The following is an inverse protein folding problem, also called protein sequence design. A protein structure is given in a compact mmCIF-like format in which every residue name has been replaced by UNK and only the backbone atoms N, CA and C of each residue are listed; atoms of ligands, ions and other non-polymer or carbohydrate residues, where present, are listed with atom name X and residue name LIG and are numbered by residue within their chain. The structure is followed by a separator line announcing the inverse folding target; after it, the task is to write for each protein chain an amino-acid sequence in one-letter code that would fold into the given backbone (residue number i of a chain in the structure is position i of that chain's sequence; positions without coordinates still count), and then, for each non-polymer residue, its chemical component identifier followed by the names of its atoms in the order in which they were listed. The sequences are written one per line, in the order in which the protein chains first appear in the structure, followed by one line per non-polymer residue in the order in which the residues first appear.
data_IF_127631345328
#
_entry.id   IF_127631345328
#
_cell.length_a   1.000
_cell.length_b   1.000
_cell.length_c   1.000
_cell.angle_alpha   90.00
_cell.angle_beta   90.00
_cell.angle_gamma   90.00
#
_symmetry.space_group_name_H-M   'P 1'
#
loop_
_entity.id
_entity.type
_entity.pdbx_description
1 polymer ?
#
# COMPACT_ATOMS: atom_id res chain seq x y z
N UNK A 1 27.33 44.55 -19.75
CA UNK A 1 28.46 44.25 -18.68
C UNK A 1 27.84 43.26 -17.79
N UNK A 2 26.54 43.02 -17.20
CA UNK A 2 26.38 42.56 -15.68
C UNK A 2 25.80 41.54 -15.91
N UNK A 3 24.91 40.91 -16.93
CA UNK A 3 24.41 39.54 -17.52
C UNK A 3 25.41 38.17 -17.66
N UNK A 4 26.20 38.95 -17.74
CA UNK A 4 27.12 37.58 -18.16
C UNK A 4 27.75 36.67 -17.18
N UNK A 5 27.78 37.82 -16.11
CA UNK A 5 28.62 37.27 -14.87
C UNK A 5 27.36 36.22 -13.81
N UNK A 6 26.30 36.95 -13.97
CA UNK A 6 25.45 35.85 -13.36
C UNK A 6 25.17 34.63 -14.01
N UNK A 7 25.17 34.19 -14.90
CA UNK A 7 25.09 32.89 -15.87
C UNK A 7 26.36 32.31 -15.66
N UNK A 8 27.84 33.04 -15.74
CA UNK A 8 28.57 32.22 -15.13
C UNK A 8 28.75 31.59 -13.18
N UNK A 9 28.20 32.74 -12.59
CA UNK A 9 27.92 32.22 -11.08
C UNK A 9 26.81 31.11 -11.32
N UNK A 10 25.74 31.15 -11.92
CA UNK A 10 24.84 29.69 -12.05
C UNK A 10 25.47 28.46 -12.61
N UNK A 11 26.39 28.78 -13.76
CA UNK A 11 27.06 27.23 -14.03
C UNK A 11 28.04 26.74 -13.18
N UNK A 12 29.20 27.72 -12.43
CA UNK A 12 29.90 27.47 -11.40
C UNK A 12 29.18 26.70 -10.19
N UNK A 13 27.99 27.13 -9.73
CA UNK A 13 27.50 27.08 -8.34
C UNK A 13 26.80 25.71 -9.05
N UNK A 14 26.43 25.52 -10.03
CA UNK A 14 25.90 23.93 -10.78
C UNK A 14 26.98 22.76 -10.24
N UNK A 15 28.31 23.75 -10.41
CA UNK A 15 29.37 22.82 -10.81
C UNK A 15 30.12 22.27 -9.42
N UNK A 16 29.70 23.17 -8.11
CA UNK A 16 30.58 23.45 -6.90
C UNK A 16 29.54 23.07 -5.74
N UNK A 17 28.53 22.50 -6.33
CA UNK A 17 27.11 21.94 -5.65
C UNK A 17 27.35 20.67 -5.08
N UNK A 18 27.38 20.18 -3.43
CA UNK A 18 27.62 18.78 -2.74
C UNK A 18 26.53 17.54 -4.12
N UNK A 19 25.91 18.54 -4.29
CA UNK A 19 24.94 17.83 -5.48
C UNK A 19 25.76 16.89 -6.71
N UNK A 20 26.21 16.89 -7.15
CA UNK A 20 27.14 16.60 -8.29
C UNK A 20 28.15 16.00 -7.76
N UNK A 21 28.64 15.82 -6.55
CA UNK A 21 29.65 14.97 -5.73
C UNK A 21 29.77 13.64 -5.65
N UNK A 22 28.89 12.54 -6.25
CA UNK A 22 29.15 11.27 -6.03
C UNK A 22 30.04 11.18 -7.31
N UNK A 23 31.43 11.62 -7.37
CA UNK A 23 32.29 11.32 -8.57
C UNK A 23 32.40 9.47 -8.28
N UNK A 24 32.05 9.00 -9.54
CA UNK A 24 32.65 7.42 -9.92
C UNK A 24 34.49 8.31 -10.23
N UNK A 25 35.16 7.59 -9.78
CA UNK A 25 36.50 7.76 -10.18
C UNK A 25 36.90 7.21 -11.72
N UNK A 26 35.98 6.89 -12.76
CA UNK A 26 36.28 6.33 -13.70
C UNK A 26 35.39 7.29 -14.69
N UNK A 27 35.27 8.46 -14.44
CA UNK A 27 34.42 9.47 -15.30
C UNK A 27 32.85 9.61 -15.02
N UNK A 28 32.11 10.62 -15.72
CA UNK A 28 30.44 10.73 -15.40
C UNK A 28 29.90 10.12 -16.27
N UNK A 29 28.79 9.53 -15.81
CA UNK A 29 28.21 8.57 -16.40
C UNK A 29 27.25 8.99 -17.73
N UNK A 30 27.18 10.36 -17.95
CA UNK A 30 27.16 10.89 -18.76
C UNK A 30 28.01 11.18 -20.06
N UNK A 31 29.22 10.50 -19.61
CA UNK A 31 30.46 10.71 -20.87
C UNK A 31 30.57 9.73 -21.73
N UNK A 32 30.18 8.70 -21.36
CA UNK A 32 29.69 7.11 -22.14
C UNK A 32 28.32 6.81 -22.49
N UNK A 33 27.62 6.87 -23.42
CA UNK A 33 26.30 6.36 -24.12
C UNK A 33 26.06 5.04 -23.61
N UNK A 34 26.98 4.00 -23.77
CA UNK A 34 27.08 2.75 -23.59
C UNK A 34 26.78 2.22 -22.13
N UNK A 35 27.68 3.10 -21.30
CA UNK A 35 27.46 2.91 -19.54
C UNK A 35 26.02 3.57 -19.01
N UNK A 36 25.59 4.63 -19.75
CA UNK A 36 24.30 5.21 -19.39
C UNK A 36 23.18 4.53 -20.09
N UNK A 37 23.51 3.93 -21.59
CA UNK A 37 22.02 2.85 -21.75
C UNK A 37 22.04 1.92 -21.55
N UNK A 38 23.19 1.23 -21.82
CA UNK A 38 23.12 -0.53 -21.75
C UNK A 38 23.27 -1.22 -20.64
N UNK A 39 23.89 -0.94 -19.91
CA UNK A 39 24.71 -1.28 -18.41
C UNK A 39 23.90 -1.17 -17.26
N UNK A 40 22.64 -0.21 -17.89
CA UNK A 40 21.59 -0.06 -16.78
C UNK A 40 20.32 -0.85 -16.94
N UNK A 41 20.28 -1.29 -18.58
CA UNK A 41 18.41 -2.30 -18.69
C UNK A 41 18.85 -2.80 -17.62
N UNK A 42 19.34 -4.40 -17.31
CA UNK A 42 19.25 -5.48 -16.28
C UNK A 42 18.82 -4.58 -15.16
N UNK A 43 19.53 -3.97 -14.84
CA UNK A 43 19.15 -3.61 -13.18
C UNK A 43 17.83 -3.19 -13.27
N UNK A 44 16.90 -2.59 -14.39
CA UNK A 44 15.39 -2.38 -13.77
C UNK A 44 14.68 -3.68 -13.18
N UNK A 45 15.29 -4.72 -14.00
CA UNK A 45 14.46 -6.12 -13.26
C UNK A 45 14.90 -6.10 -11.40
N UNK A 46 15.20 -5.29 -11.06
CA UNK A 46 15.25 -5.43 -9.72
C UNK A 46 15.05 -3.87 -8.87
N UNK A 47 14.32 -3.69 -7.68
CA UNK A 47 14.04 -2.68 -7.08
C UNK A 47 15.49 -1.86 -7.15
N UNK A 48 16.61 -2.57 -6.40
CA UNK A 48 17.74 -1.61 -5.81
C UNK A 48 18.28 -1.27 -6.95
N UNK A 49 17.92 -2.03 -8.74
CA UNK A 49 18.92 -1.64 -9.61
C UNK A 49 18.58 -0.44 -10.02
N UNK A 50 16.71 -0.53 -10.11
CA UNK A 50 15.99 0.52 -10.54
C UNK A 50 16.37 2.00 -10.12
N UNK A 51 16.47 2.20 -8.66
CA UNK A 51 16.91 2.94 -7.56
C UNK A 51 18.55 3.24 -7.89
N UNK A 52 19.14 2.48 -8.30
CA UNK A 52 20.38 2.76 -8.59
C UNK A 52 20.57 3.67 -9.78
N UNK A 53 19.89 3.08 -11.12
CA UNK A 53 19.61 3.93 -12.25
C UNK A 53 19.19 4.91 -11.98
N UNK A 54 18.24 5.07 -11.19
CA UNK A 54 17.40 6.96 -11.33
C UNK A 54 18.47 7.60 -10.49
N UNK A 55 19.07 7.19 -9.41
CA UNK A 55 20.44 7.89 -8.99
C UNK A 55 21.48 8.14 -9.58
N UNK A 56 21.82 6.91 -10.23
CA UNK A 56 23.54 6.82 -10.96
C UNK A 56 23.32 7.73 -12.51
N UNK A 57 21.74 8.12 -12.90
CA UNK A 57 21.66 9.12 -14.08
C UNK A 57 21.54 9.92 -13.94
N UNK A 58 21.42 10.29 -12.53
CA UNK A 58 20.47 11.79 -12.13
C UNK A 58 19.22 12.37 -12.50
N UNK A 59 18.83 11.41 -13.46
CA UNK A 59 17.13 12.04 -13.48
C UNK A 59 16.42 12.02 -12.85
N UNK A 60 16.27 12.01 -10.85
CA UNK A 60 15.82 12.57 -10.28
C UNK A 60 16.48 14.25 -9.97
N UNK A 61 17.88 14.30 -9.92
CA UNK A 61 18.16 15.34 -9.59
C UNK A 61 17.67 16.54 -10.75
N UNK A 62 18.03 16.07 -11.86
CA UNK A 62 17.66 17.01 -13.17
C UNK A 62 15.92 17.23 -13.32
N UNK A 63 15.38 16.17 -12.62
CA UNK A 63 13.90 16.69 -12.71
C UNK A 63 13.88 17.46 -11.77
N UNK A 64 14.21 17.65 -10.30
CA UNK A 64 13.98 18.66 -9.27
C UNK A 64 14.54 20.39 -9.77
N UNK A 65 15.48 20.26 -10.48
CA UNK A 65 16.45 21.21 -11.08
C UNK A 65 15.74 21.96 -11.97
N UNK A 66 15.56 21.29 -12.97
CA UNK A 66 14.16 21.74 -14.03
C UNK A 66 12.69 22.14 -13.55
N UNK A 67 11.92 21.09 -12.83
CA UNK A 67 11.16 22.07 -12.32
C UNK A 67 11.18 23.39 -10.87
N UNK A 68 12.39 23.16 -10.66
CA UNK A 68 12.73 24.60 -9.83
C UNK A 68 13.43 25.68 -11.11
N UNK A 69 13.86 25.42 -11.73
CA UNK A 69 14.15 26.56 -13.25
C UNK A 69 12.78 26.96 -13.86
N UNK A 70 11.74 26.41 -13.49
CA UNK A 70 10.43 27.16 -14.42
C UNK A 70 10.33 28.32 -13.66
N UNK A 71 9.32 29.47 -14.29
CA UNK A 71 9.70 30.86 -13.53
C UNK A 71 8.98 30.60 -12.38
N UNK A 72 8.85 31.48 -10.90
CA UNK A 72 8.81 31.39 -9.84
C UNK A 72 6.96 31.11 -9.72
N UNK A 73 6.42 31.25 -10.52
CA UNK A 73 4.91 31.42 -10.95
C UNK A 73 4.76 30.03 -11.23
N UNK A 74 5.19 29.56 -11.64
CA UNK A 74 4.88 28.37 -12.95
C UNK A 74 5.50 26.57 -12.35
N UNK A 75 5.79 26.41 -11.07
CA UNK A 75 7.01 25.33 -10.79
C UNK A 75 6.06 24.02 -11.14
N UNK A 76 4.91 23.90 -10.91
CA UNK A 76 4.32 22.24 -11.31
C UNK A 76 3.38 21.86 -12.17
N UNK A 77 2.47 22.97 -13.09
CA UNK A 77 1.90 23.22 -14.14
C UNK A 77 2.27 22.68 -15.56
N UNK A 78 1.74 21.53 -16.00
CA UNK A 78 2.00 21.33 -17.17
C UNK A 78 3.65 21.02 -17.16
N UNK A 79 4.43 20.74 -16.36
CA UNK A 79 6.01 20.01 -16.66
C UNK A 79 6.39 19.14 -17.67
N UNK A 80 5.53 18.31 -17.78
CA UNK A 80 5.78 17.03 -18.84
C UNK A 80 5.79 17.62 -19.93
N UNK A 81 4.85 18.72 -20.52
CA UNK A 81 4.91 19.22 -21.56
C UNK A 81 6.20 19.81 -21.59
N UNK A 82 6.24 20.96 -20.79
CA UNK A 82 7.45 21.75 -20.66
C UNK A 82 9.02 21.35 -21.25
N UNK A 83 9.31 20.01 -20.45
CA UNK A 83 9.65 19.04 -20.64
C UNK A 83 10.15 18.41 -22.15
N UNK A 84 8.74 17.80 -22.03
CA UNK A 84 8.83 17.45 -23.63
C UNK A 84 9.44 18.34 -24.85
N UNK A 85 9.00 19.90 -25.01
CA UNK A 85 9.29 21.02 -25.47
C UNK A 85 10.37 21.65 -25.57
N UNK A 86 11.23 21.35 -24.23
CA UNK A 86 12.37 21.92 -24.06
C UNK A 86 13.06 21.06 -24.23
N UNK A 87 13.25 20.02 -24.58
CA UNK A 87 14.28 18.59 -25.14
C UNK A 87 13.79 18.34 -26.47
N UNK A 88 12.65 18.41 -27.19
CA UNK A 88 12.17 18.24 -28.57
C UNK A 88 11.94 19.35 -29.50
N UNK A 89 12.03 20.52 -28.59
CA UNK A 89 12.00 21.62 -29.44
C UNK A 89 10.34 21.33 -29.98
N UNK A 90 9.32 21.36 -29.46
CA UNK A 90 8.14 20.78 -30.28
C UNK A 90 8.04 19.53 -31.10
N UNK A 91 6.81 19.07 -31.24
CA UNK A 91 6.44 17.78 -31.66
C UNK A 91 5.53 17.95 -32.99
N UNK A 92 6.00 17.63 -34.32
CA UNK A 92 4.84 17.75 -35.28
C UNK A 92 3.99 16.72 -35.25
N UNK A 93 2.90 16.97 -34.81
CA UNK A 93 1.51 16.15 -34.68
C UNK A 93 1.40 16.11 -33.29
N UNK A 94 1.47 17.31 -32.17
CA UNK A 94 1.13 16.92 -30.94
C UNK A 94 1.99 16.35 -30.00
N UNK A 95 1.67 16.71 -28.30
CA UNK A 95 2.59 16.36 -27.68
C UNK A 95 2.49 14.69 -27.42
N UNK A 96 3.69 13.87 -27.28
CA UNK A 96 3.16 12.69 -26.93
C UNK A 96 3.33 12.24 -25.77
N UNK A 97 3.40 13.02 -24.55
CA UNK A 97 3.01 13.17 -23.74
C UNK A 97 1.91 13.24 -23.03
N UNK A 98 0.86 13.50 -23.78
CA UNK A 98 -1.31 14.04 -23.52
C UNK A 98 -1.46 12.84 -23.12
N UNK A 99 -1.04 11.31 -23.55
CA UNK A 99 -2.47 10.42 -22.71
C UNK A 99 -1.08 10.30 -21.65
N UNK A 100 -0.61 10.86 -21.12
CA UNK A 100 0.81 9.90 -19.47
C UNK A 100 -0.33 10.26 -18.58
N UNK A 101 -1.44 11.72 -18.53
CA UNK A 101 -2.18 11.78 -17.38
C UNK A 101 -3.38 10.81 -17.01
N UNK A 102 -3.41 9.99 -17.54
CA UNK A 102 -4.25 8.61 -17.26
C UNK A 102 -4.45 7.43 -18.01
N UNK A 103 -4.96 6.58 -17.12
CA UNK A 103 -4.79 4.59 -16.92
C UNK A 103 -5.28 4.64 -18.37
N UNK A 104 -6.53 5.06 -19.31
CA UNK A 104 -6.90 5.11 -20.44
C UNK A 104 -5.57 5.55 -21.69
N UNK A 105 -5.18 6.16 -21.50
CA UNK A 105 -4.18 7.31 -22.26
C UNK A 105 -3.21 6.53 -22.92
N UNK A 106 -2.77 6.86 -23.97
CA UNK A 106 -1.43 6.57 -25.09
C UNK A 106 -0.34 7.29 -24.41
N UNK A 107 0.27 6.77 -23.28
CA UNK A 107 1.76 7.50 -22.53
C UNK A 107 3.08 7.10 -23.69
N UNK A 108 3.18 8.02 -24.56
CA UNK A 108 5.07 7.53 -25.29
C UNK A 108 5.11 8.77 -25.28
N UNK A 109 6.16 9.37 -24.16
CA UNK A 109 7.04 10.30 -23.97
C UNK A 109 8.07 10.25 -25.06
N UNK A 110 8.83 9.46 -25.16
CA UNK A 110 9.79 8.59 -26.05
C UNK A 110 9.17 8.65 -27.76
N UNK A 111 8.32 8.91 -27.96
CA UNK A 111 8.08 8.70 -29.89
C UNK A 111 8.80 7.31 -29.81
N UNK A 112 8.78 6.39 -29.17
CA UNK A 112 9.38 4.86 -30.11
C UNK A 112 11.03 5.31 -29.96
N UNK A 113 11.85 6.13 -29.87
CA UNK A 113 13.09 6.30 -29.86
C UNK A 113 13.44 5.89 -28.39
N UNK A 114 15.05 4.66 -28.73
CA UNK A 114 15.52 3.81 -27.73
C UNK A 114 16.67 5.36 -26.85
N UNK A 115 17.69 4.71 -25.58
CA UNK A 115 18.51 5.66 -24.62
C UNK A 115 19.22 6.01 -25.79
N UNK A 116 20.06 5.24 -26.19
CA UNK A 116 20.96 5.79 -27.34
C UNK A 116 20.42 6.88 -28.54
N UNK A 117 19.71 6.83 -28.71
CA UNK A 117 18.71 7.70 -29.53
C UNK A 117 19.21 8.69 -28.93
N UNK A 118 18.06 9.35 -27.89
CA UNK A 118 18.19 10.17 -27.30
C UNK A 118 19.11 10.94 -26.55
N UNK A 119 19.77 10.04 -26.63
CA UNK A 119 21.11 10.45 -25.46
C UNK A 119 21.94 11.28 -26.63
N UNK A 120 22.14 11.14 -28.13
CA UNK A 120 23.40 11.37 -29.24
C UNK A 120 22.17 12.29 -29.88
N UNK A 121 20.60 12.56 -29.93
CA UNK A 121 20.12 13.52 -30.20
C UNK A 121 20.10 14.66 -29.79
N UNK A 122 19.63 14.41 -28.45
CA UNK A 122 19.13 15.34 -27.57
C UNK A 122 20.57 15.82 -26.25
N UNK A 123 21.81 15.24 -26.28
CA UNK A 123 22.37 15.32 -25.35
C UNK A 123 23.46 16.78 -25.62
N UNK A 124 23.29 17.21 -26.87
CA UNK A 124 24.39 18.44 -26.70
C UNK A 124 22.69 19.62 -27.79
N UNK A 125 22.70 20.40 -26.68
CA UNK A 125 22.32 21.52 -27.72
C UNK A 125 23.17 22.57 -29.13
N UNK A 126 21.71 23.25 -29.49
CA UNK A 126 22.09 24.04 -30.90
C UNK A 126 23.37 24.61 -31.18
N UNK A 127 24.34 25.00 -29.76
CA UNK A 127 25.50 25.70 -29.68
C UNK A 127 26.71 24.49 -29.47
N UNK A 128 26.11 23.53 -29.48
CA UNK A 128 27.48 22.59 -29.17
C UNK A 128 27.96 22.82 -27.52
N UNK A 129 26.91 23.14 -27.02
CA UNK A 129 27.22 22.84 -25.68
C UNK A 129 26.48 21.37 -24.89
N UNK A 130 26.66 20.87 -23.98
CA UNK A 130 26.16 19.24 -23.07
C UNK A 130 24.91 20.18 -22.46
N UNK A 131 23.68 19.35 -23.23
CA UNK A 131 22.56 19.53 -22.78
C UNK A 131 22.22 18.26 -21.62
N UNK A 132 22.94 18.24 -20.34
CA UNK A 132 22.15 17.60 -19.63
C UNK A 132 21.32 17.03 -19.56
N UNK A 133 20.18 17.46 -19.16
CA UNK A 133 18.79 17.15 -19.41
C UNK A 133 17.85 16.44 -20.59
N UNK A 134 18.81 16.57 -21.38
CA UNK A 134 18.36 16.20 -22.96
C UNK A 134 18.73 14.62 -22.72
N UNK A 135 20.19 14.32 -21.92
CA UNK A 135 20.79 13.35 -22.06
C UNK A 135 19.90 12.24 -20.20
N UNK A 136 19.36 12.90 -19.78
CA UNK A 136 19.00 12.38 -18.61
C UNK A 136 17.24 12.16 -18.74
N UNK A 137 16.53 12.95 -19.54
CA UNK A 137 14.92 12.55 -19.98
C UNK A 137 14.65 11.05 -20.50
N UNK A 138 16.11 10.59 -21.13
CA UNK A 138 15.24 9.06 -21.28
C UNK A 138 14.93 8.39 -20.21
N UNK A 139 15.68 8.63 -18.91
CA UNK A 139 15.42 8.21 -18.16
C UNK A 139 13.67 8.74 -17.37
N UNK A 140 13.28 9.42 -17.04
CA UNK A 140 12.37 10.32 -16.73
C UNK A 140 11.48 10.45 -17.58
N UNK A 141 11.07 10.24 -18.82
CA UNK A 141 10.20 9.59 -19.48
C UNK A 141 10.02 8.69 -19.95
N UNK A 142 11.17 7.60 -19.44
CA UNK A 142 10.68 6.11 -19.17
C UNK A 142 10.03 5.75 -17.30
N UNK A 143 10.58 6.61 -16.69
CA UNK A 143 9.63 6.84 -15.70
C UNK A 143 8.18 7.10 -15.55
N UNK A 144 7.96 8.24 -16.17
CA UNK A 144 6.30 8.41 -16.27
C UNK A 144 5.91 7.60 -17.50
N UNK A 145 6.15 6.63 -18.07
CA UNK A 145 5.77 5.77 -18.86
C UNK A 145 5.48 4.34 -17.95
N UNK A 146 6.46 4.10 -17.46
CA UNK A 146 6.34 2.99 -16.66
C UNK A 146 5.12 3.40 -15.26
N UNK A 147 4.86 4.32 -14.76
CA UNK A 147 3.97 5.07 -13.88
C UNK A 147 2.80 4.57 -14.30
N UNK A 148 2.02 4.79 -15.73
CA UNK A 148 1.39 5.01 -16.40
C UNK A 148 0.67 3.40 -16.57
N UNK A 149 1.87 2.69 -16.96
CA UNK A 149 2.03 1.36 -17.31
C UNK A 149 1.40 0.39 -15.95
N UNK A 150 2.00 0.88 -14.79
CA UNK A 150 1.50 0.16 -13.40
C UNK A 150 0.22 0.52 -12.68
N UNK A 151 0.13 1.92 -12.98
CA UNK A 151 -1.25 2.51 -12.59
C UNK A 151 -2.84 1.62 -13.50
N UNK A 152 -2.11 1.87 -14.58
CA UNK A 152 -3.21 0.90 -15.19
C UNK A 152 -3.87 -0.54 -15.37
N UNK A 153 -1.80 -1.16 -14.62
CA UNK A 153 -2.39 -2.24 -14.55
C UNK A 153 -2.78 -2.83 -13.09
N UNK A 154 -2.84 -1.87 -11.99
CA UNK A 154 -3.27 -2.00 -10.90
C UNK A 154 -5.04 -1.58 -11.21
N UNK A 155 -5.15 -0.98 -12.13
CA UNK A 155 -6.86 -0.70 -12.18
C UNK A 155 -7.70 -1.73 -12.56
N UNK A 156 -6.28 -2.41 -13.85
CA UNK A 156 -7.16 -3.95 -14.13
C UNK A 156 -7.32 -4.83 -13.40
N UNK A 157 -6.13 -4.79 -12.41
CA UNK A 157 -6.04 -5.91 -11.07
C UNK A 157 -6.96 -5.98 -9.69
N UNK A 158 -7.45 -4.34 -9.85
CA UNK A 158 -8.36 -4.41 -8.66
C UNK A 158 -9.88 -4.88 -9.10
N UNK A 159 -10.50 -4.32 -10.75
CA UNK A 159 -10.79 -4.80 -11.65
C UNK A 159 -11.57 -6.05 -11.29
N UNK A 160 -10.85 -6.96 -11.50
CA UNK A 160 -10.50 -7.84 -11.60
C UNK A 160 -11.16 -8.60 -9.98
N UNK A 161 -10.28 -8.21 -9.15
CA UNK A 161 -10.36 -8.77 -7.93
C UNK A 161 -11.16 -8.25 -6.99
N UNK A 162 -12.03 -6.70 -7.11
CA UNK A 162 -13.11 -6.74 -6.70
C UNK A 162 -14.26 -7.67 -7.13
N UNK A 163 -14.52 -7.82 -8.32
CA UNK A 163 -15.41 -8.82 -9.11
C UNK A 163 -15.03 -9.98 -7.99
N UNK A 164 -13.79 -11.05 -8.09
CA UNK A 164 -13.74 -11.86 -7.93
C UNK A 164 -13.81 -11.84 -5.99
N UNK A 165 -13.76 -10.80 -5.86
CA UNK A 165 -14.32 -10.21 -3.85
C UNK A 165 -15.51 -10.66 -3.77
N UNK A 166 -16.19 -9.98 -4.24
CA UNK A 166 -17.71 -9.87 -4.78
C UNK A 166 -18.08 -11.04 -4.98
N UNK A 167 -17.61 -12.32 -5.77
CA UNK A 167 -18.21 -13.49 -5.60
C UNK A 167 -17.74 -14.60 -4.61
N UNK A 168 -16.62 -14.03 -3.82
CA UNK A 168 -16.53 -15.00 -2.38
C UNK A 168 -17.25 -14.26 -1.53
N UNK A 169 -17.96 -12.90 -1.08
CA UNK A 169 -18.68 -12.87 0.25
C UNK A 169 -19.54 -13.69 0.36
N UNK A 170 -20.73 -13.81 -0.99
CA UNK A 170 -21.56 -14.98 -0.05
C UNK A 170 -21.22 -16.45 0.38
N UNK A 171 -20.02 -16.96 -0.35
CA UNK A 171 -19.78 -17.91 0.07
C UNK A 171 -19.06 -17.51 1.30
N UNK A 172 -18.28 -16.55 2.08
CA UNK A 172 -17.74 -16.30 3.46
C UNK A 172 -18.95 -16.33 4.12
N UNK A 173 -20.02 -16.03 4.09
CA UNK A 173 -21.45 -15.22 4.75
C UNK A 173 -22.08 -16.93 5.30
N UNK A 174 -22.19 -17.86 3.99
CA UNK A 174 -22.40 -19.20 4.10
C UNK A 174 -21.15 -20.13 5.15
N UNK A 175 -20.50 -20.17 4.75
CA UNK A 175 -19.29 -21.02 5.20
C UNK A 175 -18.86 -20.71 6.86
N UNK A 176 -19.21 -19.24 6.95
CA UNK A 176 -19.45 -18.67 8.67
C UNK A 176 -20.39 -18.57 9.33
N UNK A 177 -21.78 -18.76 8.78
CA UNK A 177 -22.66 -18.72 9.11
C UNK A 177 -22.87 -17.19 9.49
N UNK A 178 -22.52 -16.11 8.71
CA UNK A 178 -22.40 -14.74 9.33
C UNK A 178 -23.73 -14.07 8.64
N UNK A 179 -23.42 -12.58 7.85
CA UNK A 179 -23.71 -12.15 7.28
C UNK A 179 -23.18 -10.53 6.62
N UNK A 180 -23.23 -9.90 5.72
CA UNK A 180 -22.42 -8.75 4.85
C UNK A 180 -22.80 -7.30 6.11
N UNK A 181 -23.82 -7.59 6.76
CA UNK A 181 -23.89 -5.98 8.14
C UNK A 181 -23.43 -5.33 8.49
N UNK A 182 -23.05 -3.76 8.33
CA UNK A 182 -22.84 -2.49 9.10
C UNK A 182 -21.33 -3.16 9.54
N UNK A 183 -19.79 -3.03 8.86
CA UNK A 183 -18.96 -2.89 9.89
C UNK A 183 -18.61 -1.02 9.78
N UNK A 184 -18.58 -0.74 11.30
CA UNK A 184 -17.83 0.67 11.09
C UNK A 184 -16.72 0.64 10.78
N UNK A 185 -16.33 1.85 9.56
CA UNK A 185 -15.28 1.94 9.21
C UNK A 185 -14.75 1.78 8.16
N UNK A 186 -16.00 1.23 7.52
CA UNK A 186 -15.28 0.06 5.84
C UNK A 186 -14.35 0.60 5.02
N UNK A 187 -14.51 1.85 4.54
CA UNK A 187 -13.63 2.61 3.97
C UNK A 187 -11.93 3.04 4.53
N UNK A 188 -11.77 2.96 5.93
CA UNK A 188 -10.30 2.83 6.57
C UNK A 188 -10.02 1.91 6.45
N UNK A 189 -10.44 0.80 6.70
CA UNK A 189 -9.92 -0.94 6.98
C UNK A 189 -9.61 -1.16 5.58
N UNK A 190 -10.17 -0.79 4.20
CA UNK A 190 -10.13 -1.36 3.03
C UNK A 190 -8.88 -0.33 2.54
N UNK A 191 -8.47 1.11 2.46
CA UNK A 191 -7.52 1.63 2.60
C UNK A 191 -6.56 1.31 3.29
N UNK A 192 -6.51 0.62 4.81
CA UNK A 192 -5.62 0.03 5.33
C UNK A 192 -5.12 -1.48 4.85
N UNK A 193 -6.31 -2.10 4.41
CA UNK A 193 -5.59 -3.29 4.13
C UNK A 193 -4.98 -3.23 2.60
N UNK A 194 -4.56 -2.16 2.05
CA UNK A 194 -3.71 -1.82 0.57
C UNK A 194 -2.06 -1.14 1.31
N UNK A 195 -1.81 -0.74 2.15
CA UNK A 195 -1.06 0.37 2.49
C UNK A 195 0.37 -0.79 3.44
N UNK A 196 -0.51 -1.86 4.05
CA UNK A 196 0.43 -2.31 4.96
C UNK A 196 1.23 -3.86 4.49
N UNK A 197 1.47 -3.96 3.08
CA UNK A 197 2.14 -5.26 2.59
C UNK A 197 1.87 -6.83 3.43
N UNK A 198 0.82 -7.79 3.06
CA UNK A 198 0.93 -8.68 3.15
C UNK A 198 1.55 -9.87 4.44
N UNK A 199 0.83 -9.21 5.53
CA UNK A 199 1.27 -9.18 6.63
C UNK A 199 1.10 -11.20 7.52
N UNK A 200 -0.32 -11.27 6.83
CA UNK A 200 -1.20 -12.69 7.03
C UNK A 200 0.07 -13.72 6.23
N UNK A 201 -0.16 -13.50 5.33
CA UNK A 201 0.27 -14.77 4.37
C UNK A 201 1.81 -15.70 4.27
N UNK A 202 2.17 -15.05 4.91
CA UNK A 202 3.59 -15.66 4.73
C UNK A 202 4.64 -16.15 4.02
N UNK A 203 3.60 -15.76 2.98
CA UNK A 203 4.15 -16.02 1.58
C UNK A 203 5.10 -15.25 0.64
N UNK A 204 5.08 -13.23 1.06
CA UNK A 204 6.21 -12.40 0.64
C UNK A 204 7.12 -12.61 1.28
N UNK A 205 8.66 -12.71 0.31
CA UNK A 205 9.76 -12.71 0.63
C UNK A 205 10.02 -11.69 1.59
N UNK A 206 10.71 -11.87 2.66
CA UNK A 206 10.91 -10.87 3.38
C UNK A 206 11.54 -9.62 2.62
N UNK A 207 10.71 -8.54 3.04
CA UNK A 207 10.96 -7.62 2.03
C UNK A 207 12.02 -6.36 2.30
N UNK A 208 12.79 -6.12 1.11
CA UNK A 208 13.70 -5.18 1.17
C UNK A 208 13.26 -3.86 0.79
N UNK A 209 14.02 -2.71 1.41
CA UNK A 209 13.20 -1.56 1.14
C UNK A 209 12.83 -0.69 0.15
N UNK A 210 12.73 -1.41 -1.10
CA UNK A 210 12.36 -0.86 -2.09
C UNK A 210 10.81 -1.29 -3.10
N UNK A 211 10.58 -2.47 -1.80
CA UNK A 211 9.15 -3.59 -2.21
C UNK A 211 7.92 -2.76 -0.96
N UNK A 212 8.91 -1.72 0.04
CA UNK A 212 7.65 -1.10 0.48
C UNK A 212 7.45 0.48 0.05
N UNK A 213 8.30 0.92 -0.81
CA UNK A 213 8.43 1.85 -1.74
C UNK A 213 6.99 1.86 -2.60
N UNK A 214 6.61 0.78 -3.57
CA UNK A 214 5.69 0.36 -4.31
C UNK A 214 4.53 0.61 -3.25
N UNK A 215 4.73 -0.46 -1.82
CA UNK A 215 3.45 -0.48 -1.05
C UNK A 215 2.82 1.15 -0.63
N UNK A 216 4.28 1.85 -0.96
CA UNK A 216 3.64 3.38 0.13
C UNK A 216 3.69 4.17 -0.74
N UNK A 217 3.42 4.10 -2.24
CA UNK A 217 2.65 5.31 -2.98
C UNK A 217 1.43 4.61 -2.83
N UNK A 218 1.09 2.87 -3.23
CA UNK A 218 0.01 2.60 -3.38
C UNK A 218 -0.92 2.86 -2.04
N UNK A 219 -0.40 2.84 -0.69
CA UNK A 219 -0.95 3.17 0.68
C UNK A 219 -1.10 4.76 0.37
N UNK A 220 -0.24 5.77 0.28
CA UNK A 220 -0.73 6.86 0.07
C UNK A 220 -1.80 7.52 -0.82
N UNK A 221 -2.07 6.69 -2.08
CA UNK A 221 -3.35 6.77 -3.37
C UNK A 221 -4.33 6.43 -2.09
N UNK A 222 -4.51 5.64 -1.35
CA UNK A 222 -5.82 4.51 -0.92
C UNK A 222 -6.14 5.50 0.42
N UNK A 223 -5.11 6.34 1.02
CA UNK A 223 -5.55 6.87 2.07
C UNK A 223 -6.14 8.44 1.93
N UNK A 224 -5.35 8.60 0.42
CA UNK A 224 -6.30 10.19 -0.24
C UNK A 224 -7.87 9.82 -0.36
N UNK A 225 -8.11 8.79 -1.30
CA UNK A 225 -9.09 8.04 -1.03
C UNK A 225 -10.16 8.39 0.26
N UNK A 226 -9.92 7.63 1.12
CA UNK A 226 -10.47 7.16 2.67
C UNK A 226 -10.55 8.69 3.14
N UNK A 227 -9.52 9.73 3.06
CA UNK A 227 -10.10 11.14 3.33
C UNK A 227 -10.97 11.66 2.23
N UNK A 228 -10.43 11.73 1.74
CA UNK A 228 -11.86 12.89 0.63
C UNK A 228 -13.32 12.05 0.62
N UNK A 229 -13.30 10.69 0.77
CA UNK A 229 -14.43 9.38 0.75
C UNK A 229 -15.43 10.02 2.39
N UNK A 230 -16.44 11.00 1.89
CA UNK A 230 -17.78 11.27 3.10
C UNK A 230 -18.26 10.07 3.41
N UNK A 231 -18.50 9.65 4.87
CA UNK A 231 -19.05 8.51 5.19
C UNK A 231 -20.57 8.54 4.41
N UNK A 232 -21.27 9.64 4.18
CA UNK A 232 -23.13 9.75 3.43
C UNK A 232 -22.86 9.52 1.85
N UNK A 233 -21.69 9.16 1.19
CA UNK A 233 -21.47 9.35 -0.28
C UNK A 233 -21.47 7.64 -0.64
N UNK A 234 -21.25 6.93 -0.01
CA UNK A 234 -20.65 5.39 -0.85
C UNK A 234 -21.88 4.43 0.42
N UNK A 235 -22.53 3.43 -0.47
CA UNK A 235 -23.27 2.66 -0.13
C UNK A 235 -22.51 1.36 1.05
N UNK A 236 -22.64 2.03 2.22
CA UNK A 236 -21.83 1.21 3.17
C UNK A 236 -22.88 -0.01 3.71
N UNK A 237 -23.85 0.07 3.09
CA UNK A 237 -24.84 -0.73 3.66
C UNK A 237 -24.40 -2.39 3.49
N UNK A 238 -23.60 -2.82 2.89
CA UNK A 238 -22.77 -4.18 2.80
C UNK A 238 -21.53 -4.03 2.49
N UNK A 239 -20.63 -5.00 2.83
CA UNK A 239 -19.12 -5.03 2.08
C UNK A 239 -19.30 -5.23 1.01
N UNK A 240 -19.99 -5.95 0.48
CA UNK A 240 -19.94 -5.35 -1.04
C UNK A 240 -20.12 -4.37 -2.02
N UNK A 241 -21.10 -3.57 -1.51
CA UNK A 241 -21.31 -2.53 -1.62
C UNK A 241 -20.18 -1.26 -1.69
N UNK A 242 -19.97 -1.75 -0.66
CA UNK A 242 -18.69 -0.51 -0.27
C UNK A 242 -17.43 -0.76 -1.05
N UNK A 243 -17.12 -2.48 -1.30
CA UNK A 243 -15.70 -2.75 -2.39
C UNK A 243 -15.62 -2.26 -3.60
N UNK A 244 -17.00 -2.39 -4.03
CA UNK A 244 -16.96 -1.81 -5.16
C UNK A 244 -17.19 0.41 -5.44
N UNK A 245 -17.76 1.06 -4.23
CA UNK A 245 -17.69 1.89 -4.10
C UNK A 245 -16.17 2.37 -3.71
N UNK A 246 -15.46 2.14 -3.27
CA UNK A 246 -14.10 1.86 -2.71
C UNK A 246 -13.28 1.91 -4.64
N UNK A 247 -13.49 0.45 -5.00
CA UNK A 247 -13.09 0.40 -6.77
C UNK A 247 -12.93 1.63 -7.63
N UNK A 248 -14.76 1.95 -7.72
CA UNK A 248 -14.52 3.63 -8.24
C UNK A 248 -14.01 4.53 -7.75
N UNK A 249 -13.61 4.88 -6.51
CA UNK A 249 -13.16 6.00 -6.03
C UNK A 249 -11.84 5.90 -6.18
N UNK A 250 -11.19 4.66 -5.73
CA UNK A 250 -9.59 4.56 -6.24
C UNK A 250 -8.90 4.70 -7.82
N UNK A 251 -10.48 4.11 -8.59
CA UNK A 251 -9.78 4.05 -10.34
C UNK A 251 -9.84 5.75 -10.70
N UNK A 252 -10.90 6.44 -9.80
CA UNK A 252 -10.52 8.23 -10.13
C UNK A 252 -9.82 8.38 -9.56
N UNK A 253 -9.11 8.38 -8.26
CA UNK A 253 -7.81 9.06 -7.54
C UNK A 253 -6.78 8.35 -8.52
N UNK A 254 -6.55 6.99 -8.64
CA UNK A 254 -5.60 6.88 -9.96
C UNK A 254 -5.42 7.63 -11.31
N UNK A 255 -6.19 8.13 -11.43
CA UNK A 255 -6.73 9.05 -12.77
C UNK A 255 -5.79 10.00 -12.14
N UNK A 256 -6.54 11.18 -11.22
CA UNK A 256 -6.25 12.07 -10.51
C UNK A 256 -4.61 11.66 -9.99
N UNK A 257 -4.18 11.07 -9.53
CA UNK A 257 -2.55 11.00 -9.16
C UNK A 257 -1.97 10.81 -10.59
N UNK A 258 -2.15 10.40 -11.89
CA UNK A 258 -1.54 10.03 -13.03
C UNK A 258 -1.69 11.90 -13.63
N UNK A 259 -2.74 12.39 -13.29
CA UNK A 259 -2.70 13.66 -13.58
C UNK A 259 -2.17 14.61 -13.09
N UNK A 260 -2.08 14.81 -11.54
CA UNK A 260 -1.25 15.53 -11.16
C UNK A 260 0.30 15.56 -11.57
N UNK A 261 0.66 13.82 -10.99
CA UNK A 261 2.28 13.51 -11.14
C UNK A 261 3.16 14.13 -12.31
N UNK A 262 1.84 14.12 -13.74
CA UNK A 262 2.35 14.66 -15.25
C UNK A 262 1.91 16.10 -14.89
N UNK A 263 1.82 16.96 -13.82
CA UNK A 263 1.84 18.41 -14.51
C UNK A 263 0.48 19.23 -14.38
N UNK A 264 -1.10 17.91 -14.46
CA UNK A 264 -2.27 18.54 -15.07
C UNK A 264 -2.86 19.22 -13.65
N UNK A 265 -2.54 20.19 -12.61
CA UNK A 265 -2.95 21.23 -12.02
C UNK A 265 -2.49 22.43 -11.90
N UNK A 266 -3.74 22.72 -11.34
CA UNK A 266 -4.05 24.78 -11.74
C UNK A 266 -3.43 25.01 -10.08
N UNK A 267 -3.03 24.26 -9.63
CA UNK A 267 -2.35 25.18 -7.95
C UNK A 267 -0.89 24.20 -7.71
N UNK A 268 -0.23 24.79 -7.07
CA UNK A 268 1.15 23.94 -6.71
C UNK A 268 0.89 23.42 -5.77
N UNK A 269 -0.50 23.81 -4.45
CA UNK A 269 -0.61 23.31 -3.43
C UNK A 269 -0.77 21.97 -3.49
N UNK A 270 -1.41 21.54 -5.24
CA UNK A 270 -2.52 20.43 -4.85
C UNK A 270 -1.42 19.27 -5.08
N UNK A 271 0.17 19.42 -6.00
CA UNK A 271 1.09 18.84 -5.88
C UNK A 271 1.27 17.86 -4.93
N UNK A 272 1.43 18.52 -3.30
CA UNK A 272 1.26 18.18 -2.58
C UNK A 272 0.49 16.89 -2.05
N UNK A 273 -0.09 16.33 -2.29
CA UNK A 273 -1.13 14.99 -2.72
C UNK A 273 -0.90 13.97 -3.01
N UNK A 274 0.61 14.10 -3.90
CA UNK A 274 1.56 13.92 -4.27
C UNK A 274 2.26 12.30 -3.76
N UNK A 275 2.02 11.06 -3.17
CA UNK A 275 2.47 10.69 -2.59
C UNK A 275 4.13 10.84 -2.08
N UNK A 276 4.67 10.94 -0.73
CA UNK A 276 6.27 10.78 -0.46
C UNK A 276 6.57 9.42 -0.15
N UNK A 277 7.34 8.47 -1.29
CA UNK A 277 7.95 7.26 -0.99
C UNK A 277 8.92 7.41 0.41
N UNK A 278 9.70 8.51 0.48
CA UNK A 278 10.59 8.96 1.56
C UNK A 278 10.49 10.30 1.93
N UNK A 279 9.44 10.20 3.16
CA UNK A 279 9.39 11.43 3.90
C UNK A 279 10.38 11.69 4.79
N UNK A 280 11.65 11.32 5.04
CA UNK A 280 12.43 11.71 5.94
C UNK A 280 13.69 12.07 4.68
N UNK A 281 13.38 11.97 3.33
CA UNK A 281 14.61 12.50 2.41
C UNK A 281 14.19 13.68 2.22
N UNK A 282 14.94 14.65 2.55
CA UNK A 282 14.94 16.37 1.99
C UNK A 282 15.49 16.24 0.60
N UNK A 283 16.39 15.19 0.20
CA UNK A 283 17.12 15.65 -1.34
C UNK A 283 16.09 15.99 -2.48
N UNK A 284 14.96 16.49 -3.02
CA UNK A 284 14.00 16.84 -3.54
C UNK A 284 13.54 17.38 -2.67
N UNK A 285 13.20 18.55 -3.40
CA UNK A 285 12.32 19.95 -3.31
C UNK A 285 10.98 19.52 -4.05
N UNK A 286 10.62 19.26 -4.90
CA UNK A 286 9.90 19.34 -5.79
C UNK A 286 8.94 17.88 -5.30
N UNK A 287 7.04 18.41 -5.00
CA UNK A 287 6.18 17.18 -4.99
C UNK A 287 6.62 16.08 -5.43
N UNK A 288 6.80 16.43 -7.12
CA UNK A 288 6.56 15.63 -8.18
C UNK A 288 8.22 14.69 -8.41
N UNK A 289 9.37 15.66 -8.10
CA UNK A 289 10.79 14.55 -7.94
C UNK A 289 10.91 14.19 -6.64
N UNK A 290 9.99 14.14 -5.58
CA UNK A 290 9.76 13.43 -4.12
C UNK A 290 8.75 12.13 -4.74
N UNK A 291 8.16 12.31 -5.78
CA UNK A 291 6.92 10.85 -6.24
C UNK A 291 7.88 9.83 -6.86
N UNK A 292 9.18 10.77 -7.99
CA UNK A 292 9.90 9.57 -8.56
C UNK A 292 10.80 8.90 -8.02
N UNK A 293 11.26 9.75 -6.78
CA UNK A 293 12.20 9.66 -6.06
C UNK A 293 12.94 8.05 -5.79
N UNK A 294 12.08 6.96 -5.90
CA UNK A 294 12.85 5.65 -5.41
C UNK A 294 13.14 4.92 -7.02
N UNK A 295 12.97 5.50 -8.07
CA UNK A 295 13.06 4.78 -9.07
C UNK A 295 12.25 3.90 -9.37
N UNK A 296 11.13 3.23 -8.33
CA UNK A 296 9.85 2.70 -8.90
C UNK A 296 9.46 2.23 -9.99
N UNK A 297 8.90 3.58 -10.43
CA UNK A 297 8.42 3.54 -12.04
C UNK A 297 9.29 3.24 -13.23
N UNK A 298 10.87 2.84 -12.94
CA UNK A 298 11.55 2.85 -13.67
C UNK A 298 11.66 1.00 -14.02
N UNK A 299 11.19 0.12 -13.03
CA UNK A 299 11.16 -1.04 -12.90
C UNK A 299 10.45 -1.88 -13.56
N UNK A 300 10.85 -2.90 -15.05
CA UNK A 300 10.16 -3.59 -15.67
C UNK A 300 8.37 -4.19 -15.04
N UNK A 301 7.87 -4.12 -15.67
CA UNK A 301 6.32 -4.02 -15.43
C UNK A 301 5.79 -5.66 -14.92
N UNK A 302 6.44 -6.71 -15.73
CA UNK A 302 6.85 -8.07 -15.32
C UNK A 302 7.53 -8.43 -13.77
N UNK A 303 8.48 -7.66 -13.20
CA UNK A 303 9.19 -7.35 -12.24
C UNK A 303 7.80 -8.26 -11.05
N UNK A 304 8.69 -9.17 -10.28
CA UNK A 304 8.04 -9.49 -9.03
C UNK A 304 7.62 -8.87 -8.25
N UNK A 305 8.29 -7.68 -8.25
CA UNK A 305 8.35 -6.86 -7.24
C UNK A 305 6.69 -5.57 -7.48
N UNK A 306 6.39 -5.79 -8.80
CA UNK A 306 5.45 -4.95 -9.15
C UNK A 306 4.11 -6.28 -8.81
N UNK A 307 4.77 -7.14 -9.51
CA UNK A 307 3.09 -8.51 -8.91
C UNK A 307 3.01 -8.29 -7.42
N UNK A 308 3.93 -8.73 -6.68
CA UNK A 308 3.58 -8.51 -5.37
C UNK A 308 3.23 -7.48 -4.67
N UNK A 309 3.53 -6.12 -5.12
CA UNK A 309 2.63 -4.73 -4.44
C UNK A 309 1.51 -4.85 -4.49
N UNK A 310 0.97 -5.34 -5.79
CA UNK A 310 -0.17 -5.35 -6.42
C UNK A 310 -1.21 -6.34 -6.04
N UNK A 311 -1.13 -7.44 -5.93
CA UNK A 311 -0.76 -8.97 -5.00
C UNK A 311 -1.32 -8.74 -3.62
N UNK A 312 -0.76 -8.81 -3.15
CA UNK A 312 -0.61 -7.77 -1.26
C UNK A 312 -2.03 -7.15 -0.71
N UNK A 313 -2.22 -6.27 -1.96
CA UNK A 313 -3.83 -5.58 -1.71
C UNK A 313 -4.91 -6.74 -1.52
N UNK A 314 -5.02 -7.28 -2.79
CA UNK A 314 -6.13 -8.26 -2.76
C UNK A 314 -5.91 -9.49 -1.71
N UNK A 315 -4.57 -9.64 -1.20
CA UNK A 315 -4.08 -10.76 0.04
C UNK A 315 -4.84 -10.31 1.58
N UNK A 316 -4.61 -9.22 1.55
CA UNK A 316 -5.45 -8.36 2.29
C UNK A 316 -6.65 -8.01 2.62
N UNK A 317 -7.26 -7.75 1.97
CA UNK A 317 -8.58 -7.70 2.08
C UNK A 317 -9.53 -8.49 2.18
N UNK A 318 -9.16 -10.01 1.14
CA UNK A 318 -9.64 -11.15 1.93
C UNK A 318 -10.12 -11.47 3.28
N UNK A 319 -8.84 -11.88 3.99
CA UNK A 319 -9.22 -11.65 5.32
C UNK A 319 -9.87 -11.27 6.17
N UNK A 320 -9.67 -9.78 5.86
CA UNK A 320 -10.48 -8.60 6.51
C UNK A 320 -11.82 -8.76 6.38
N UNK A 321 -12.52 -9.28 5.33
CA UNK A 321 -14.03 -9.86 5.27
C UNK A 321 -14.03 -10.95 6.18
N UNK A 322 -13.42 -12.06 6.06
CA UNK A 322 -13.83 -13.67 7.04
C UNK A 322 -13.98 -13.13 8.49
N UNK A 323 -12.66 -12.33 8.51
CA UNK A 323 -12.52 -11.53 9.99
C UNK A 323 -14.43 -10.87 10.58
N UNK A 324 -14.95 -10.29 9.72
CA UNK A 324 -15.83 -9.50 9.55
C UNK A 324 -17.38 -9.84 9.85
N UNK A 325 -17.39 -11.13 8.62
CA UNK A 325 -17.87 -12.10 8.47
C UNK A 325 -18.30 -12.80 9.53
N UNK A 326 -17.19 -13.16 10.01
CA UNK A 326 -16.91 -14.38 11.82
C UNK A 326 -17.28 -13.37 12.74
N UNK A 327 -17.18 -12.14 12.86
CA UNK A 327 -17.97 -11.23 13.96
C UNK A 327 -19.18 -11.15 14.05
N UNK A 328 -19.35 -11.24 12.59
CA UNK A 328 -21.11 -11.06 12.29
C UNK A 328 -22.15 -12.25 12.89
N UNK A 329 -21.06 -13.63 12.45
CA UNK A 329 -21.53 -15.06 12.88
C UNK A 329 -21.61 -15.07 14.46
N UNK A 330 -21.25 -14.27 15.43
CA UNK A 330 -20.88 -14.43 16.70
C UNK A 330 -19.89 -15.47 17.23
N UNK A 331 -18.74 -14.97 15.95
CA UNK A 331 -17.77 -15.46 16.57
C UNK A 331 -16.64 -15.04 17.64
N UNK A 332 -16.01 -15.71 18.47
CA UNK A 332 -14.92 -14.83 19.30
C UNK A 332 -13.93 -15.30 19.69
N UNK A 333 -13.20 -14.69 20.01
CA UNK A 333 -11.10 -15.28 20.17
C UNK A 333 -11.64 -15.86 21.84
N UNK A 334 -11.37 -16.94 21.97
CA UNK A 334 -11.53 -17.13 23.96
C UNK A 334 -9.90 -17.26 24.47
N UNK A 335 -9.78 -16.52 25.21
CA UNK A 335 -8.44 -17.30 26.33
C UNK A 335 -9.01 -18.24 27.58
N UNK A 336 -8.84 -19.42 27.15
CA UNK A 336 -9.59 -20.20 28.44
C UNK A 336 -8.68 -20.73 29.63
N UNK A 337 -8.88 -19.55 30.87
CA UNK A 337 -8.24 -19.72 32.60
C UNK A 337 -8.32 -21.23 32.63
N UNK A 338 -9.78 -22.09 32.50
CA UNK A 338 -9.51 -23.24 32.67
C UNK A 338 -8.02 -24.28 32.11
N UNK A 339 -7.46 -24.12 31.39
CA UNK A 339 -6.69 -24.98 30.63
C UNK A 339 -5.12 -24.23 31.45
N UNK A 340 -4.19 -24.86 31.57
CA UNK A 340 -3.25 -24.58 32.71
C UNK A 340 -1.78 -24.88 32.24
N UNK A 341 -2.08 -26.07 30.80
CA UNK A 341 -0.84 -26.34 29.91
C UNK A 341 -1.06 -26.22 28.90
N UNK A 342 0.39 -26.50 27.60
CA UNK A 342 0.11 -26.69 26.52
C UNK A 342 -0.22 -27.78 26.32
N UNK A 343 0.15 -29.03 26.80
CA UNK A 343 -0.37 -30.52 26.55
C UNK A 343 -2.19 -30.24 26.94
N UNK A 344 -2.51 -29.69 27.92
CA UNK A 344 -4.41 -29.69 27.88
C UNK A 344 -4.84 -29.02 27.11
N UNK A 345 -4.27 -27.97 26.44
CA UNK A 345 -4.63 -27.21 25.14
C UNK A 345 -4.76 -28.40 23.76
N UNK A 346 -3.97 -29.08 23.92
CA UNK A 346 -3.88 -29.84 22.40
C UNK A 346 -3.41 -28.96 21.61
N UNK A 347 -4.05 -30.77 20.64
CA UNK A 347 -3.41 -30.20 18.82
C UNK A 347 -4.29 -29.69 18.29
N UNK A 348 -5.61 -30.08 18.75
CA UNK A 348 -7.22 -29.52 17.86
C UNK A 348 -7.00 -28.77 16.98
N UNK A 349 -7.70 -28.87 15.81
CA UNK A 349 -7.52 -27.85 14.56
C UNK A 349 -8.53 -26.37 15.07
N UNK A 350 -7.65 -25.88 15.62
CA UNK A 350 -7.82 -24.24 15.71
C UNK A 350 -7.07 -23.77 17.23
N UNK A 351 -7.13 -24.33 17.91
CA UNK A 351 -6.19 -23.94 19.11
C UNK A 351 -4.48 -24.05 19.09
N UNK A 352 -4.22 -22.81 19.66
CA UNK A 352 -2.95 -21.89 19.86
C UNK A 352 -2.48 -22.00 21.67
N UNK A 353 -1.34 -22.50 21.92
CA UNK A 353 -0.82 -22.10 22.97
C UNK A 353 0.09 -21.16 22.73
N UNK A 354 -0.50 -20.11 23.67
CA UNK A 354 0.13 -18.26 23.42
C UNK A 354 0.08 -17.68 24.38
N UNK A 355 1.16 -16.87 24.72
CA UNK A 355 1.51 -15.36 25.57
C UNK A 355 0.40 -14.20 25.28
N UNK A 356 -0.61 -13.91 26.22
CA UNK A 356 -1.37 -12.82 26.21
C UNK A 356 -0.42 -11.81 26.69
N UNK A 357 0.48 -12.33 27.79
CA UNK A 357 1.55 -10.92 27.97
C UNK A 357 2.76 -11.66 28.72
N UNK A 358 4.26 -10.82 28.90
CA UNK A 358 4.75 -12.35 29.51
C UNK A 358 4.68 -12.87 31.15
N UNK A 359 4.68 -14.30 30.91
CA UNK A 359 4.29 -15.26 31.67
C UNK A 359 2.64 -15.22 31.87
N UNK A 360 2.27 -14.70 31.20
CA UNK A 360 0.78 -15.49 31.18
C UNK A 360 -0.37 -15.58 29.68
N UNK A 361 0.40 -17.62 29.99
CA UNK A 361 0.25 -18.54 28.56
C UNK A 361 -1.45 -18.89 28.72
N UNK A 362 -2.11 -18.71 27.71
CA UNK A 362 -3.33 -19.41 28.04
C UNK A 362 -3.93 -20.27 26.31
N UNK A 363 -4.58 -21.05 26.73
CA UNK A 363 -4.90 -21.69 25.68
C UNK A 363 -6.27 -21.10 24.53
N UNK A 364 -5.79 -20.57 23.42
CA UNK A 364 -6.47 -19.40 22.63
C UNK A 364 -7.54 -20.39 21.07
N UNK A 365 -8.77 -20.29 21.55
CA UNK A 365 -9.74 -20.58 20.19
C UNK A 365 -10.84 -20.03 19.69
N UNK A 366 -11.45 -20.36 18.60
CA UNK A 366 -12.62 -20.03 18.47
C UNK A 366 -13.79 -20.22 19.17
N UNK A 367 -14.30 -19.72 19.94
CA UNK A 367 -16.02 -20.07 19.78
C UNK A 367 -17.12 -19.32 19.16
N UNK A 368 -18.34 -19.67 19.10
CA UNK A 368 -19.49 -19.22 18.81
C UNK A 368 -20.35 -19.13 20.07
N UNK A 369 -20.79 -17.48 20.00
CA UNK A 369 -21.58 -17.14 21.15
C UNK A 369 -22.97 -17.27 20.59
N UNK A 370 -23.77 -17.82 21.52
CA UNK A 370 -25.58 -17.34 20.93
C UNK A 370 -26.04 -16.73 22.45
N UNK A 371 -26.50 -15.41 22.28
CA UNK A 371 -27.09 -14.88 23.34
C UNK A 371 -28.19 -15.37 23.85
N UNK A 372 -28.89 -16.48 22.44
CA UNK A 372 -30.06 -16.82 22.85
C UNK A 372 -30.17 -18.59 22.25
N UNK A 373 -29.71 -19.41 22.93
CA UNK A 373 -29.28 -20.70 22.34
C UNK A 373 -28.69 -22.04 23.73
N UNK A 374 -28.87 -21.91 24.42
CA UNK A 374 -28.65 -22.94 25.85
C UNK A 374 -29.71 -23.17 26.44
N UNK A 375 -29.96 -24.02 27.41
CA UNK A 375 -30.25 -24.58 28.75
C UNK A 375 -30.69 -22.99 29.77
N UNK A 376 -29.66 -22.40 29.56
CA UNK A 376 -29.39 -21.19 30.15
C UNK A 376 -29.04 -20.09 29.54
N UNK A 377 -29.75 -19.68 28.42
CA UNK A 377 -30.23 -18.41 27.82
C UNK A 377 -28.83 -18.35 26.55
N UNK A 378 -27.81 -18.26 27.25
CA UNK A 378 -26.81 -17.77 26.90
C UNK A 378 -25.69 -19.14 26.21
N UNK A 379 -25.32 -19.17 25.03
CA UNK A 379 -24.24 -20.70 25.07
C UNK A 379 -23.09 -20.25 24.32
N UNK A 380 -21.97 -20.96 25.21
CA UNK A 380 -20.73 -20.87 24.34
C UNK A 380 -20.14 -22.23 23.98
N UNK A 381 -20.13 -22.09 22.20
CA UNK A 381 -19.62 -23.67 21.84
C UNK A 381 -18.36 -23.20 20.98
N UNK A 382 -17.19 -24.30 21.65
CA UNK A 382 -16.20 -24.01 20.41
C UNK A 382 -16.56 -24.36 19.00
N UNK A 383 -16.00 -23.83 18.00
CA UNK A 383 -15.74 -23.49 16.79
C UNK A 383 -15.45 -24.77 16.15
N UNK A 384 -16.47 -25.52 15.61
CA UNK A 384 -16.37 -26.77 14.42
C UNK A 384 -15.16 -26.62 13.43
N UNK A 385 -14.54 -28.04 13.10
CA UNK A 385 -13.70 -28.09 12.57
C UNK A 385 -13.65 -27.29 11.21
N UNK A 386 -14.95 -26.93 10.33
CA UNK A 386 -15.62 -26.49 9.63
C UNK A 386 -15.19 -25.22 9.04
N UNK A 387 -14.94 -24.44 10.55
CA UNK A 387 -15.06 -22.72 10.66
C UNK A 387 -13.12 -22.41 10.58
N UNK A 388 -12.30 -23.41 10.87
CA UNK A 388 -11.19 -23.86 10.93
C UNK A 388 -10.20 -24.04 10.09
N UNK A 389 -11.02 -24.65 8.73
CA UNK A 389 -11.05 -24.84 7.13
C UNK A 389 -11.49 -23.92 6.72
N UNK A 390 -12.57 -23.48 7.12
CA UNK A 390 -12.65 -21.97 6.48
C UNK A 390 -11.99 -21.19 6.32
N UNK A 391 -11.64 -20.39 7.57
CA UNK A 391 -10.19 -19.40 8.39
C UNK A 391 -9.19 -19.90 7.33
N UNK A 392 -8.69 -21.32 7.28
CA UNK A 392 -7.29 -21.21 6.06
C UNK A 392 -8.06 -21.42 4.48
N UNK A 393 -9.06 -21.67 4.15
CA UNK A 393 -9.58 -21.15 2.33
C UNK A 393 -9.23 -19.60 2.63
N UNK A 394 -9.63 -18.42 3.66
CA UNK A 394 -9.92 -17.22 3.50
C UNK A 394 -8.51 -16.62 3.83
N UNK A 395 -7.49 -17.12 4.10
CA UNK A 395 -5.84 -17.01 4.56
C UNK A 395 -6.05 -16.35 5.93
N UNK A 396 -6.75 -16.98 6.59
CA UNK A 396 -6.63 -16.62 8.25
C UNK A 396 -6.06 -18.54 9.05
N UNK A 397 -5.86 -18.83 7.78
CA UNK A 397 -4.80 -19.90 8.70
C UNK A 397 -3.91 -20.34 9.59
N UNK A 398 -2.81 -19.38 9.46
CA UNK A 398 -1.90 -18.67 10.28
C UNK A 398 -2.23 -18.08 11.47
N UNK A 399 -2.86 -19.10 12.34
CA UNK A 399 -3.61 -18.59 13.68
C UNK A 399 -2.75 -18.02 14.33
N UNK A 400 -1.52 -18.17 14.37
CA UNK A 400 -0.74 -17.02 16.07
C UNK A 400 -0.52 -15.57 15.19
N UNK A 401 -0.54 -15.20 14.06
CA UNK A 401 -0.36 -14.02 14.02
C UNK A 401 -1.56 -12.98 13.65
N UNK A 402 -2.59 -14.11 13.72
CA UNK A 402 -3.94 -13.94 13.38
C UNK A 402 -4.55 -13.36 14.23
N UNK A 403 -4.49 -14.19 15.92
CA UNK A 403 -4.72 -14.15 17.29
C UNK A 403 -4.17 -13.24 17.59
N UNK A 404 -2.95 -12.81 17.61
CA UNK A 404 -1.79 -11.68 17.85
C UNK A 404 -2.55 -10.32 17.62
N UNK A 405 -2.71 -10.35 16.37
CA UNK A 405 -3.44 -9.04 15.95
C UNK A 405 -4.95 -8.64 16.47
N UNK A 406 -5.62 -9.75 16.50
CA UNK A 406 -7.24 -9.59 17.35
C UNK A 406 -6.76 -9.07 18.98
N UNK A 407 -5.80 -9.61 19.60
CA UNK A 407 -5.57 -9.57 20.77
C UNK A 407 -5.01 -8.17 20.95
N UNK A 408 -4.17 -7.42 20.04
CA UNK A 408 -3.33 -6.33 20.17
C UNK A 408 -4.70 -5.16 19.86
N UNK A 409 -5.75 -5.62 19.14
CA UNK A 409 -6.90 -4.24 19.22
C UNK A 409 -7.70 -4.89 20.48
N UNK A 410 -8.12 -5.91 20.75
CA UNK A 410 -8.44 -6.12 22.11
C UNK A 410 -7.70 -5.33 23.52
N UNK A 411 -6.60 -5.28 23.76
CA UNK A 411 -5.85 -4.35 24.96
C UNK A 411 -5.39 -3.28 24.32
N UNK A 412 -5.84 -2.55 23.03
CA UNK A 412 -5.65 -0.96 22.94
C UNK A 412 -6.93 -0.51 23.31
N UNK A 413 -5.87 0.52 23.91
CA UNK A 413 -6.86 1.86 24.55
C UNK A 413 -7.78 2.46 23.58
N UNK A 414 -7.19 2.77 21.82
CA UNK A 414 -8.22 3.21 20.96
C UNK A 414 -8.79 1.53 20.23
N UNK A 415 -10.25 1.57 20.35
CA UNK A 415 -10.36 0.53 19.40
C UNK A 415 -11.02 1.34 17.99
N UNK A 416 -10.48 2.63 18.02
CA UNK A 416 -10.23 3.14 16.19
C UNK A 416 -9.30 2.38 15.83
N UNK A 417 -9.66 1.65 14.27
CA UNK A 417 -8.25 1.36 13.50
C UNK A 417 -7.25 2.68 13.54
N UNK A 418 -5.76 2.02 13.70
CA UNK A 418 -4.85 2.98 13.38
C UNK A 418 -3.90 2.79 12.58
N UNK A 419 -4.12 3.66 11.28
CA UNK A 419 -3.10 3.62 10.25
C UNK A 419 -1.76 4.74 10.40
N UNK A 420 -2.23 5.07 11.30
CA UNK A 420 -0.69 6.48 11.31
C UNK A 420 0.78 5.99 11.30
N UNK A 421 0.97 4.43 11.14
CA UNK A 421 2.43 3.69 11.40
C UNK A 421 2.13 2.42 10.88
N UNK A 422 1.99 2.61 9.17
CA UNK A 422 1.86 1.25 8.63
C UNK A 422 3.32 0.96 8.13
N UNK A 423 3.84 0.01 8.81
CA UNK A 423 4.99 -0.46 8.70
C UNK A 423 4.57 -1.73 7.67
N UNK A 424 5.67 -1.98 6.49
CA UNK A 424 5.57 -3.14 5.53
C UNK A 424 5.59 -4.37 6.39
N UNK A 425 4.81 -5.30 6.68
CA UNK A 425 4.78 -6.78 7.35
C UNK A 425 4.01 -6.37 8.51
N UNK A 426 3.77 -4.95 9.25
CA UNK A 426 2.69 -5.04 10.67
C UNK A 426 1.46 -4.87 10.17
N UNK A 427 0.68 -5.62 11.01
CA UNK A 427 -0.95 -5.54 11.10
C UNK A 427 -1.26 -4.35 11.63
N UNK A 428 -2.13 -3.37 11.27
CA UNK A 428 -2.54 -2.26 11.45
C UNK A 428 -3.38 -2.49 13.24
N UNK A 429 -2.86 -1.85 14.47
CA UNK A 429 -3.63 -1.75 15.51
C UNK A 429 -5.47 -1.91 15.01
N UNK A 430 -5.83 -2.79 15.70
CA UNK A 430 -7.49 -3.21 15.36
C UNK A 430 -7.93 -3.02 13.70
N UNK A 431 -6.82 -3.30 13.02
CA UNK A 431 -7.61 -4.36 11.48
C UNK A 431 -8.04 -5.67 12.18
N UNK A 432 -8.02 -6.39 12.52
CA UNK A 432 -8.70 -7.67 13.35
C UNK A 432 -9.24 -7.31 14.49
N UNK A 433 -10.36 -6.70 14.40
CA UNK A 433 -11.47 -6.54 15.30
C UNK A 433 -12.51 -7.61 16.08
N UNK A 434 -12.19 -8.62 15.84
CA UNK A 434 -12.57 -9.33 16.41
C UNK A 434 -12.61 -9.45 18.28
N UNK A 435 -14.08 -9.71 18.86
CA UNK A 435 -14.09 -9.70 19.97
C UNK A 435 -13.11 -10.87 20.89
N UNK A 436 -12.51 -10.34 21.99
CA UNK A 436 -11.85 -11.33 22.71
C UNK A 436 -12.26 -11.52 24.21
N UNK A 437 -12.41 -12.57 24.62
CA UNK A 437 -13.02 -13.14 25.74
C UNK A 437 -12.06 -14.19 27.00
N UNK A 438 -11.65 -14.05 28.00
CA UNK A 438 -11.67 -14.93 29.19
C UNK A 438 -12.79 -15.62 29.04
N UNK A 439 -12.54 -16.84 29.13
CA UNK A 439 -13.83 -18.04 29.53
C UNK A 439 -12.91 -18.50 31.03
N UNK A 440 -13.72 -18.89 31.85
CA UNK A 440 -13.71 -19.06 33.20
C UNK A 440 -14.88 -20.33 33.73
N UNK A 441 -14.69 -20.63 35.18
CA UNK A 441 -15.54 -21.91 35.71
C UNK A 441 -16.74 -20.32 36.78
N UNK A 442 -17.68 -20.30 36.31
CA UNK A 442 -18.82 -19.59 36.80
C UNK A 442 -19.07 -20.13 38.41
N UNK A 443 -18.18 -19.52 39.55
CA UNK A 443 -17.86 -19.99 40.79
C UNK A 443 -19.04 -18.93 41.54
N UNK A 444 -20.08 -18.83 40.72
CA UNK A 444 -20.92 -17.09 41.02
C UNK A 444 -22.16 -17.96 42.03
N UNK A 445 -22.28 -17.60 43.53
CA UNK A 445 -23.10 -18.15 44.54
C UNK A 445 -24.44 -18.56 44.13
N UNK A 446 -25.07 -18.24 42.58
CA UNK A 446 -26.41 -18.28 41.58
C UNK A 446 -25.91 -19.94 41.14
N UNK A 447 -24.54 -20.30 40.88
CA UNK A 447 -24.16 -21.62 40.49
C UNK A 447 -23.90 -23.16 41.75
N UNK A 448 -23.19 -22.12 42.91
CA UNK A 448 -23.08 -22.95 43.73
C UNK A 448 -23.79 -22.99 45.07
N UNK A 449 -25.40 -22.72 44.90
CA UNK A 449 -26.39 -22.89 45.53
C UNK A 449 -27.04 -23.68 45.43
N UNK A 450 -27.27 -24.79 46.80
CA UNK A 450 -28.15 -25.80 46.82
C UNK A 450 -29.59 -25.39 46.53
N UNK A 451 -30.10 -24.24 46.62
CA UNK A 451 -30.88 -23.74 46.41
C UNK A 451 -31.84 -23.76 44.99
N UNK A 452 -33.01 -24.86 45.10
CA UNK A 452 -33.85 -25.36 44.04
C UNK A 452 -34.20 -23.78 43.22
N UNK A 453 -33.96 -23.82 41.61
CA UNK A 453 -34.43 -23.10 40.75
C UNK A 453 -34.02 -21.66 40.32
N UNK A 454 -32.85 -21.95 40.16
CA UNK A 454 -32.02 -20.79 39.36
C UNK A 454 -30.62 -21.41 38.62
N UNK A 455 -31.22 -21.63 36.77
CA UNK A 455 -30.03 -21.68 35.93
C UNK A 455 -28.88 -21.23 35.67
N UNK A 456 -28.23 -21.87 36.14
CA UNK A 456 -27.12 -20.72 35.82
C UNK A 456 -25.88 -21.12 34.69
N UNK A 457 -25.23 -20.26 34.02
CA UNK A 457 -24.46 -20.65 33.35
C UNK A 457 -22.95 -21.13 33.89
N UNK A 458 -22.48 -22.71 33.47
CA UNK A 458 -21.10 -22.89 34.23
C UNK A 458 -19.78 -21.99 33.79
N UNK A 459 -20.24 -21.19 32.94
CA UNK A 459 -18.92 -20.48 32.16
C UNK A 459 -19.28 -18.83 32.18
N UNK A 460 -18.01 -18.76 32.85
CA UNK A 460 -18.09 -16.93 33.23
C UNK A 460 -16.98 -16.27 32.15
N UNK A 461 -17.75 -15.54 31.16
CA UNK A 461 -16.81 -14.90 29.79
C UNK A 461 -16.57 -13.39 30.43
N UNK A 462 -15.34 -12.90 30.10
CA UNK A 462 -15.10 -11.56 30.52
C UNK A 462 -14.41 -11.05 29.20
N UNK A 463 -14.40 -9.78 29.27
CA UNK A 463 -13.91 -8.91 27.48
C UNK A 463 -12.51 -9.04 28.29
N UNK A 464 -11.72 -9.45 27.34
CA UNK A 464 -10.20 -8.87 27.18
C UNK A 464 -10.03 -7.31 26.80
N UNK A 465 -9.71 -6.54 27.99
CA UNK A 465 -9.19 -5.26 27.96
C UNK A 465 -8.04 -4.78 28.83
#
# INVERSE_FOLDING_TARGET
MKSTISFLALAAAVHSSPLQKRQDPNGHVWDNVDTFCNNQAYLLRDPAGAAQVWESTSAGNELDVFIGSQWVTEHEPNWLLNLEDRVVGGVSGGPTVGGCGTVQGSCNPLGGINCKEQFNRYGIDKDGNENIIGKTSYWIFLAVKGMQAKFRMLKEKLTSDTMVAGFLIPSMVKDFEGNEDQTSDIMKWLAAAIGFGGALGGNMPVAGPYLSTGAGILGGIFTAVADKTEPEAIDTSTISGALVSLFVATASQLDVTLNLAVGGATNIEDFKALPNPKPHDDWYKSPVAKFFSTGWFLLNDDSLAVDNAIKSITENIKPKIANNVMKAANLRLIADKRIHSQEDCGTATGRQWMSLRDGEDYCFYVMRYKPFGGNYGESWTEAEEDVYTNMAKYNLGNRDPYYHAVLDCALSADKALQVDNLGFNSIPVCYFDLEAFFIDHNDGPECNSNLINKICNPIKATPIA
#
